data_IF_879787163041
#
_entry.id   IF_879787163041
#
_cell.length_a   1.000
_cell.length_b   1.000
_cell.length_c   1.000
_cell.angle_alpha   90.00
_cell.angle_beta   90.00
_cell.angle_gamma   90.00
#
_symmetry.space_group_name_H-M   'P 1'
#
loop_
_entity.id
_entity.type
_entity.pdbx_description
1 polymer ?
#
# COMPACT_ATOMS: atom_id res chain seq x y z
N UNK A 1 -10.09 2.94 21.40
CA UNK A 1 -10.26 4.31 20.78
C UNK A 1 -11.95 5.01 20.56
N UNK A 2 -11.98 6.46 21.15
CA UNK A 2 -13.15 6.68 20.92
C UNK A 2 -13.82 6.52 19.58
N UNK A 3 -14.49 6.36 19.04
CA UNK A 3 -15.30 6.86 17.43
C UNK A 3 -15.16 8.39 17.25
N UNK A 4 -13.69 8.94 16.52
CA UNK A 4 -14.18 10.53 16.23
C UNK A 4 -15.45 10.51 15.09
N UNK A 5 -16.57 10.62 14.91
CA UNK A 5 -16.96 10.13 13.97
C UNK A 5 -17.83 11.85 13.59
N UNK A 6 -17.59 12.78 14.61
CA UNK A 6 -18.15 14.42 13.86
C UNK A 6 -17.20 15.37 13.44
N UNK A 7 -16.05 15.08 13.33
CA UNK A 7 -14.71 16.23 12.69
C UNK A 7 -15.20 16.84 11.18
N UNK A 8 -15.74 18.31 11.19
CA UNK A 8 -15.73 18.88 10.17
C UNK A 8 -14.50 18.76 8.99
N UNK A 9 -14.50 18.81 7.99
CA UNK A 9 -13.38 19.32 7.00
C UNK A 9 -12.36 20.33 7.45
N UNK A 10 -12.63 21.51 8.06
CA UNK A 10 -12.31 22.34 8.20
C UNK A 10 -11.22 22.22 9.74
N UNK A 11 -11.86 21.01 10.35
CA UNK A 11 -11.28 20.81 12.05
C UNK A 11 -10.01 19.89 11.42
N UNK A 12 -10.41 18.78 10.48
CA UNK A 12 -9.46 17.97 9.49
C UNK A 12 -8.17 18.71 9.04
N UNK A 13 -8.05 19.87 8.27
CA UNK A 13 -7.10 20.37 7.69
C UNK A 13 -6.82 20.86 8.89
N UNK A 14 -7.06 21.75 10.08
CA UNK A 14 -6.41 22.37 10.69
C UNK A 14 -5.28 21.51 11.39
N UNK A 15 -6.19 20.07 11.89
CA UNK A 15 -5.38 19.24 12.78
C UNK A 15 -4.07 18.99 11.82
N UNK A 16 -4.34 18.06 10.59
CA UNK A 16 -3.08 17.65 9.31
C UNK A 16 -2.39 18.90 9.78
N UNK A 17 -2.52 20.01 9.69
CA UNK A 17 -1.56 21.50 9.57
C UNK A 17 -0.86 21.30 10.47
N UNK A 18 -1.38 21.29 11.88
CA UNK A 18 -0.47 21.28 13.20
C UNK A 18 0.20 20.22 14.00
N UNK A 19 -0.04 19.14 12.77
CA UNK A 19 0.54 17.59 13.18
C UNK A 19 2.43 17.40 13.41
N UNK A 20 2.97 17.61 14.60
CA UNK A 20 4.25 17.21 14.50
C UNK A 20 4.79 16.08 14.27
N UNK A 21 6.41 15.88 14.28
CA UNK A 21 6.34 14.35 13.77
C UNK A 21 6.13 13.63 14.62
N UNK A 22 6.45 14.08 16.19
CA UNK A 22 6.20 12.88 17.45
C UNK A 22 4.38 11.91 17.24
N UNK A 23 3.87 13.18 17.18
CA UNK A 23 1.89 13.14 17.06
C UNK A 23 1.56 11.85 15.83
N UNK A 24 2.51 11.59 14.83
CA UNK A 24 2.29 10.91 14.10
C UNK A 24 3.15 9.55 14.05
N UNK A 25 1.92 8.46 14.30
CA UNK A 25 2.43 6.88 14.83
C UNK A 25 2.37 6.24 13.24
N UNK A 26 2.86 5.91 12.89
CA UNK A 26 3.50 5.25 11.37
C UNK A 26 3.20 4.14 11.49
N UNK A 27 3.41 3.13 12.59
CA UNK A 27 3.22 1.96 13.10
C UNK A 27 1.52 1.48 13.01
N UNK A 28 1.04 0.61 13.00
CA UNK A 28 -0.06 0.18 13.37
C UNK A 28 0.20 -0.62 14.73
N UNK A 29 -0.03 0.23 16.20
CA UNK A 29 -0.02 -0.48 17.26
C UNK A 29 0.04 -1.87 17.73
N UNK A 30 -1.57 -2.16 16.53
CA UNK A 30 -1.69 -3.97 16.89
C UNK A 30 -1.36 -4.78 15.99
N UNK A 31 -0.53 -4.36 14.77
CA UNK A 31 0.08 -5.12 13.66
C UNK A 31 1.57 -5.28 14.14
N UNK A 32 1.79 -6.73 15.04
CA UNK A 32 2.78 -6.85 14.93
C UNK A 32 3.40 -8.00 13.64
N UNK A 33 4.18 -7.06 12.97
CA UNK A 33 4.96 -8.03 11.62
C UNK A 33 5.77 -9.48 12.12
N UNK A 34 5.53 -10.35 11.54
CA UNK A 34 6.57 -11.45 11.89
C UNK A 34 7.72 -10.94 10.54
N UNK A 35 6.55 -11.52 9.32
CA UNK A 35 7.23 -11.61 7.82
C UNK A 35 6.13 -10.87 7.24
N UNK A 36 7.49 -9.59 6.40
CA UNK A 36 7.01 -8.69 5.26
C UNK A 36 7.09 -9.68 3.78
N UNK A 37 5.62 -9.75 3.35
CA UNK A 37 5.74 -10.25 1.98
C UNK A 37 6.12 -8.90 1.23
N UNK A 38 7.28 -8.89 0.66
CA UNK A 38 7.70 -7.97 -0.54
C UNK A 38 7.46 -8.40 -2.12
N UNK A 39 7.49 -9.40 -2.60
CA UNK A 39 7.13 -9.83 -3.95
C UNK A 39 5.82 -10.74 -3.83
N UNK A 40 6.02 -11.34 -5.38
CA UNK A 40 4.68 -12.20 -5.40
C UNK A 40 5.45 -12.96 -6.32
N UNK A 41 5.74 -14.22 -6.57
CA UNK A 41 6.29 -14.97 -8.05
C UNK A 41 7.20 -13.67 -8.43
N UNK A 42 7.37 -13.87 -9.87
CA UNK A 42 8.11 -13.16 -10.59
C UNK A 42 8.10 -11.61 -10.86
N UNK A 43 6.95 -11.09 -9.86
CA UNK A 43 7.00 -9.78 -9.67
C UNK A 43 7.62 -9.34 -8.27
N UNK A 44 8.14 -7.79 -8.44
CA UNK A 44 9.54 -7.24 -7.85
C UNK A 44 8.01 -6.89 -6.49
N UNK A 45 6.91 -6.76 -6.56
CA UNK A 45 5.49 -6.13 -6.09
C UNK A 45 4.61 -7.12 -5.90
N UNK A 46 3.66 -6.46 -4.92
CA UNK A 46 2.42 -7.66 -4.22
C UNK A 46 1.25 -6.77 -5.18
N UNK A 47 1.11 -7.41 -6.40
CA UNK A 47 0.14 -7.12 -6.66
C UNK A 47 -1.60 -7.34 -6.17
N UNK A 48 -2.30 -6.41 -6.12
CA UNK A 48 -3.66 -6.20 -5.02
C UNK A 48 -4.59 -6.42 -6.34
N UNK A 49 -5.59 -7.69 -6.34
CA UNK A 49 -6.35 -7.34 -7.38
C UNK A 49 -7.56 -6.54 -6.59
N UNK A 50 -8.31 -5.46 -7.03
CA UNK A 50 -9.36 -5.15 -6.49
C UNK A 50 -10.71 -5.19 -7.66
N UNK A 51 -11.53 -4.37 -7.21
CA UNK A 51 -13.10 -4.23 -8.01
C UNK A 51 -13.40 -3.48 -9.65
N UNK A 52 -12.09 -2.73 -9.77
CA UNK A 52 -11.91 -2.19 -10.92
C UNK A 52 -10.79 -2.48 -11.55
N UNK A 53 -9.88 -3.52 -11.23
CA UNK A 53 -8.90 -3.72 -11.64
C UNK A 53 -7.56 -4.17 -10.63
N UNK A 54 -6.14 -3.77 -10.97
CA UNK A 54 -5.38 -4.21 -10.04
C UNK A 54 -4.46 -3.22 -9.42
N UNK A 55 -3.80 -3.20 -8.71
CA UNK A 55 -2.73 -1.76 -8.02
C UNK A 55 -1.74 -2.97 -7.45
N UNK A 56 -0.39 -2.48 -7.63
CA UNK A 56 0.83 -3.11 -7.04
C UNK A 56 1.12 -2.67 -5.78
N UNK A 57 1.05 -3.05 -5.12
CA UNK A 57 1.85 -2.43 -3.06
C UNK A 57 3.30 -2.87 -3.58
N UNK A 58 4.00 -1.83 -2.91
CA UNK A 58 5.49 -2.04 -2.90
C UNK A 58 5.96 -1.54 -1.19
N UNK A 59 5.66 -2.90 -0.64
CA UNK A 59 5.87 -3.05 0.93
C UNK A 59 7.43 -1.98 1.48
N UNK A 60 8.52 -2.40 0.45
CA UNK A 60 9.79 -1.69 0.08
C UNK A 60 9.27 -0.20 0.48
N UNK A 61 8.28 0.31 0.07
CA UNK A 61 8.37 1.41 0.35
C UNK A 61 8.00 2.33 1.32
N UNK A 62 7.48 0.90 2.09
CA UNK A 62 6.28 1.80 3.54
C UNK A 62 6.72 0.91 4.65
N UNK A 63 8.20 0.62 4.71
CA UNK A 63 8.47 -0.21 5.89
C UNK A 63 8.45 0.31 7.13
N UNK A 64 8.48 1.60 6.95
CA UNK A 64 8.28 2.73 8.22
C UNK A 64 6.81 2.13 8.85
N UNK A 65 6.25 1.87 8.26
CA UNK A 65 4.38 1.52 8.76
C UNK A 65 4.51 0.03 9.66
N UNK A 66 5.44 -1.00 8.95
CA UNK A 66 5.90 -1.90 9.65
C UNK A 66 7.19 -1.89 10.72
N UNK A 67 7.35 -0.85 11.32
CA UNK A 67 8.20 -0.27 12.26
C UNK A 67 9.52 -0.80 12.24
N UNK A 68 9.86 -1.17 10.52
CA UNK A 68 11.09 -1.87 9.85
C UNK A 68 11.89 -0.07 9.49
N UNK A 69 13.19 -0.41 9.40
CA UNK A 69 14.32 0.86 8.86
C UNK A 69 13.33 0.94 7.65
N UNK A 70 13.37 2.16 6.91
CA UNK A 70 12.85 2.54 5.67
C UNK A 70 14.56 2.85 4.71
N UNK A 71 14.62 2.14 3.42
CA UNK A 71 15.70 2.25 2.49
C UNK A 71 14.98 2.94 1.53
N UNK A 72 16.08 3.71 0.71
CA UNK A 72 16.03 3.74 -0.63
C UNK A 72 15.52 2.74 -1.75
N UNK A 73 14.29 2.55 -1.70
CA UNK A 73 13.24 1.84 -2.82
C UNK A 73 13.97 1.45 -4.24
N UNK A 74 13.93 0.46 -4.66
CA UNK A 74 14.11 0.07 -6.45
C UNK A 74 12.67 0.90 -6.96
N UNK A 75 13.02 1.67 -7.63
CA UNK A 75 11.61 2.38 -8.38
C UNK A 75 11.76 1.38 -10.02
N UNK A 76 12.31 0.74 -9.95
CA UNK A 76 12.34 0.16 -11.59
C UNK A 76 10.70 -0.40 -11.86
N UNK A 77 10.04 0.02 -13.11
CA UNK A 77 8.71 -0.08 -13.28
C UNK A 77 7.31 0.34 -12.15
N UNK A 78 7.66 1.29 -11.51
CA UNK A 78 6.77 1.89 -10.98
C UNK A 78 5.35 2.94 -11.67
N UNK A 79 5.57 3.02 -13.05
CA UNK A 79 5.29 3.90 -13.98
C UNK A 79 3.85 2.47 -14.52
N UNK A 80 3.91 1.33 -14.29
CA UNK A 80 3.44 0.66 -14.61
C UNK A 80 2.47 -0.03 -13.62
N UNK A 81 1.94 0.46 -12.47
CA UNK A 81 1.88 0.34 -11.05
C UNK A 81 0.15 -0.30 -10.55
N UNK A 82 -0.67 0.29 -11.63
CA UNK A 82 -1.90 0.21 -12.27
C UNK A 82 -2.57 -0.76 -13.39
N UNK A 83 -3.71 -1.67 -13.81
CA UNK A 83 -3.98 -1.82 -14.31
C UNK A 83 -6.05 -2.37 -14.40
N UNK A 84 -6.58 -1.63 -15.23
CA UNK A 84 -7.99 -1.82 -15.51
C UNK A 84 -8.51 -3.18 -15.80
N UNK A 85 -9.64 -3.76 -15.57
CA UNK A 85 -10.34 -4.43 -16.10
C UNK A 85 -10.87 -4.45 -17.61
N UNK A 86 -11.14 -2.95 -17.51
CA UNK A 86 -11.62 -2.62 -19.07
C UNK A 86 -10.75 -2.54 -20.16
N UNK A 87 -9.59 -2.76 -19.67
CA UNK A 87 -8.12 -2.29 -20.63
C UNK A 87 -8.32 -3.64 -21.71
N UNK A 88 -6.98 -3.84 -22.33
CA UNK A 88 -6.99 -4.84 -23.45
C UNK A 88 -6.05 -5.95 -22.90
N UNK A 89 -6.34 -7.18 -22.42
CA UNK A 89 -5.65 -8.52 -22.58
C UNK A 89 -5.43 -8.43 -20.50
N UNK A 90 -6.45 -8.02 -20.21
CA UNK A 90 -7.06 -7.71 -18.74
C UNK A 90 -6.74 -9.19 -18.09
N UNK A 91 -7.54 -9.95 -18.85
CA UNK A 91 -8.02 -11.70 -18.66
C UNK A 91 -6.28 -12.26 -18.15
N UNK A 92 -5.44 -11.81 -19.06
CA UNK A 92 -3.49 -12.83 -19.14
C UNK A 92 -3.63 -12.05 -17.67
N UNK A 93 -3.27 -10.81 -17.90
CA UNK A 93 -3.10 -9.94 -16.07
C UNK A 93 -3.20 -10.58 -15.58
N UNK A 94 -4.93 -10.92 -15.00
CA UNK A 94 -5.79 -11.62 -13.82
C UNK A 94 -4.65 -12.92 -13.37
N UNK A 95 -4.50 -13.46 -14.63
CA UNK A 95 -4.14 -15.52 -14.54
C UNK A 95 -2.35 -15.04 -14.25
N UNK A 96 -1.72 -14.01 -14.86
CA UNK A 96 -0.37 -14.24 -14.31
C UNK A 96 -0.33 -13.78 -12.80
N UNK A 97 -0.84 -12.52 -11.75
CA UNK A 97 -1.22 -12.42 -10.64
C UNK A 97 -1.63 -13.34 -10.06
N UNK A 98 -3.08 -14.37 -10.44
CA UNK A 98 -2.92 -15.44 -9.72
C UNK A 98 -2.08 -16.69 -9.67
N UNK A 99 -1.18 -17.01 -10.37
CA UNK A 99 -0.36 -17.91 -10.58
C UNK A 99 0.92 -17.26 -9.52
N UNK A 100 1.28 -16.20 -9.92
CA UNK A 100 2.11 -15.71 -8.72
C UNK A 100 2.12 -15.34 -7.15
N UNK A 101 0.78 -15.44 -6.84
CA UNK A 101 0.10 -15.43 -5.61
C UNK A 101 -0.18 -17.17 -5.03
N UNK A 102 -0.07 -18.08 -5.83
CA UNK A 102 -0.24 -19.83 -5.68
C UNK A 102 1.49 -19.84 -5.32
#
# INVERSE_FOLDING_TARGET
MPRRDDISEENWIALLQNLQEEDVEWKAPWLIPDKILYRCGIFYWVPLLGIWGAVRYAPLLVLRQYGSRQFVPATHGLAQFEFSYWGDNYKKRVKEISNAWN
#
